data_IF_194926899127
#
_entry.id   IF_194926899127
#
_cell.length_a   1.000
_cell.length_b   1.000
_cell.length_c   1.000
_cell.angle_alpha   90.00
_cell.angle_beta   90.00
_cell.angle_gamma   90.00
#
_symmetry.space_group_name_H-M   'P 1'
#
loop_
_entity.id
_entity.type
_entity.pdbx_description
1 polymer ?
#
# COMPACT_ATOMS: atom_id res chain seq x y z
N UNK A 1 -7.31 8.24 18.48
CA UNK A 1 -6.03 7.83 17.17
C UNK A 1 -6.07 6.18 17.18
N UNK A 2 -5.42 5.52 17.68
CA UNK A 2 -4.88 4.20 17.53
C UNK A 2 -6.25 3.36 17.10
N UNK A 3 -7.14 3.28 17.58
CA UNK A 3 -9.02 3.19 16.79
C UNK A 3 -9.07 3.09 15.93
N UNK A 4 -9.44 4.62 15.51
CA UNK A 4 -9.65 5.18 14.15
C UNK A 4 -8.88 4.43 12.93
N UNK A 5 -7.24 4.55 13.17
CA UNK A 5 -6.38 4.11 12.31
C UNK A 5 -6.38 2.42 11.61
N UNK A 6 -6.61 1.79 12.94
CA UNK A 6 -6.83 0.57 13.02
C UNK A 6 -8.78 -0.06 12.25
N UNK A 7 -9.18 1.02 12.23
CA UNK A 7 -10.27 0.94 11.53
C UNK A 7 -10.06 1.29 9.90
N UNK A 8 -9.33 2.25 9.86
CA UNK A 8 -8.63 2.34 8.29
C UNK A 8 -7.84 1.35 7.47
N UNK A 9 -7.36 0.58 8.82
CA UNK A 9 -6.57 -0.19 7.94
C UNK A 9 -7.29 -1.27 7.62
N UNK A 10 -8.28 -1.90 8.37
CA UNK A 10 -8.96 -2.84 7.93
C UNK A 10 -9.78 -2.68 6.68
N UNK A 11 -10.10 -1.53 7.12
CA UNK A 11 -11.40 -1.15 6.05
C UNK A 11 -10.63 -1.15 4.86
N UNK A 12 -9.42 -0.96 4.27
CA UNK A 12 -8.50 -0.58 3.22
C UNK A 12 -8.17 -1.89 2.66
N UNK A 13 -7.85 -2.84 3.66
CA UNK A 13 -6.80 -4.03 3.28
C UNK A 13 -8.19 -4.83 3.00
N UNK A 14 -9.51 -4.88 3.58
CA UNK A 14 -10.44 -5.64 2.93
C UNK A 14 -11.25 -5.39 1.64
N UNK A 15 -11.33 -4.13 1.32
CA UNK A 15 -11.27 -3.84 0.23
C UNK A 15 -10.89 -3.80 -0.95
N UNK A 16 -9.21 -4.17 -0.50
CA UNK A 16 -8.60 -4.46 -1.05
C UNK A 16 -8.24 -6.04 -1.50
N UNK A 17 -8.60 -6.71 -0.85
CA UNK A 17 -9.16 -8.25 -1.06
C UNK A 17 -10.06 -8.91 -1.47
N UNK A 18 -11.29 -7.91 -1.33
CA UNK A 18 -12.39 -7.96 -1.94
C UNK A 18 -12.34 -7.81 -3.71
N UNK A 19 -11.42 -6.84 -3.69
CA UNK A 19 -11.68 -6.37 -5.34
C UNK A 19 -10.07 -8.05 -5.89
N UNK A 20 -9.48 -8.18 -5.24
CA UNK A 20 -8.89 -8.98 -5.44
C UNK A 20 -9.07 -10.34 -6.14
N UNK A 21 -9.99 -10.89 -4.97
CA UNK A 21 -10.79 -11.83 -4.91
C UNK A 21 -12.10 -11.73 -6.17
N UNK A 22 -12.12 -10.44 -6.51
CA UNK A 22 -13.27 -10.69 -7.76
C UNK A 22 -12.14 -11.17 -9.32
N UNK A 23 -10.58 -11.42 -9.17
CA UNK A 23 -10.29 -11.70 -10.54
C UNK A 23 -10.19 -13.52 -10.38
N UNK A 24 -10.62 -13.89 -11.69
CA UNK A 24 -10.26 -15.44 -11.93
C UNK A 24 -8.75 -15.37 -11.77
N UNK A 25 -8.12 -16.78 -11.42
CA UNK A 25 -6.97 -17.24 -11.88
C UNK A 25 -6.40 -16.68 -12.93
N UNK A 26 -6.70 -16.82 -14.05
CA UNK A 26 -6.64 -16.23 -15.21
C UNK A 26 -6.43 -14.86 -15.70
N UNK A 27 -7.17 -14.03 -15.27
CA UNK A 27 -7.07 -12.48 -14.93
C UNK A 27 -6.12 -12.27 -14.44
N UNK A 28 -5.60 -12.22 -13.33
CA UNK A 28 -4.63 -11.86 -12.39
C UNK A 28 -3.56 -11.79 -13.09
N UNK A 29 -3.54 -12.80 -14.44
CA UNK A 29 -2.08 -12.53 -15.35
C UNK A 29 -2.63 -12.29 -16.54
N UNK A 30 -3.61 -11.82 -16.79
CA UNK A 30 -4.08 -11.17 -18.29
C UNK A 30 -3.55 -9.78 -18.10
N UNK A 31 -2.94 -9.30 -19.30
CA UNK A 31 -2.74 -7.73 -19.45
C UNK A 31 -3.88 -7.21 -19.85
N UNK A 32 -4.56 -6.49 -19.34
CA UNK A 32 -5.85 -5.90 -19.65
C UNK A 32 -5.46 -4.60 -20.87
N UNK A 33 -4.54 -4.15 -20.79
CA UNK A 33 -4.67 -3.81 -22.44
C UNK A 33 -3.04 -3.24 -22.64
N UNK A 34 -2.49 -2.57 -23.68
CA UNK A 34 -1.20 -2.20 -23.96
C UNK A 34 -0.01 -1.30 -22.98
N UNK A 35 0.75 -1.88 -22.11
CA UNK A 35 1.79 -0.83 -21.14
C UNK A 35 0.88 -1.10 -20.20
N UNK A 36 0.08 -2.15 -19.33
CA UNK A 36 -0.44 -2.11 -18.32
C UNK A 36 -0.04 -3.03 -17.53
N UNK A 37 0.56 -3.34 -16.44
CA UNK A 37 0.33 -4.48 -15.63
C UNK A 37 -0.36 -5.18 -15.16
N UNK A 38 -0.62 -6.44 -15.53
CA UNK A 38 -1.73 -7.60 -14.79
C UNK A 38 -1.86 -7.22 -13.36
N UNK A 39 -3.40 -7.83 -13.20
CA UNK A 39 -3.82 -7.29 -11.60
C UNK A 39 -2.87 -8.00 -10.46
N UNK A 40 -2.06 -8.64 -11.26
CA UNK A 40 -1.11 -9.68 -10.30
C UNK A 40 -0.14 -9.06 -9.81
N UNK A 41 0.49 -7.99 -10.96
CA UNK A 41 1.41 -7.26 -10.67
C UNK A 41 1.30 -6.30 -9.73
N UNK A 42 -0.04 -5.30 -10.09
CA UNK A 42 0.03 -4.24 -9.23
C UNK A 42 -0.33 -4.66 -7.74
N UNK A 43 -0.98 -5.96 -7.46
CA UNK A 43 -0.75 -6.40 -6.14
C UNK A 43 0.67 -7.01 -5.60
N UNK A 44 1.44 -7.35 -6.23
CA UNK A 44 2.63 -7.11 -6.05
C UNK A 44 3.21 -5.90 -5.84
N UNK A 45 3.14 -5.10 -6.70
CA UNK A 45 3.65 -3.79 -6.17
C UNK A 45 3.49 -3.38 -5.01
N UNK A 46 2.28 -3.30 -4.43
CA UNK A 46 1.59 -3.26 -2.98
C UNK A 46 2.34 -3.76 -1.97
N UNK A 47 2.47 -5.01 -2.03
CA UNK A 47 3.21 -6.01 -1.32
C UNK A 47 4.88 -5.75 -1.12
N UNK A 48 5.41 -5.14 -2.11
CA UNK A 48 7.00 -4.51 -2.05
C UNK A 48 7.35 -3.48 -1.61
N UNK A 49 6.12 -2.78 -1.62
CA UNK A 49 6.05 -1.35 -1.20
C UNK A 49 5.50 -1.15 0.32
N UNK A 50 4.80 -2.34 0.85
CA UNK A 50 4.73 -2.30 2.50
C UNK A 50 4.94 -3.31 3.00
N UNK A 51 5.56 -4.09 2.40
CA UNK A 51 6.37 -5.76 3.54
C UNK A 51 7.84 -5.57 4.38
N UNK A 52 8.06 -3.76 4.12
CA UNK A 52 9.24 -3.96 4.94
C UNK A 52 8.87 -2.68 5.80
N UNK A 53 7.89 -2.78 6.64
CA UNK A 53 7.42 -1.69 7.61
C UNK A 53 7.79 -2.57 9.07
N UNK A 54 7.72 -3.69 9.57
CA UNK A 54 8.23 -4.18 10.44
C UNK A 54 9.40 -3.96 10.99
N UNK A 55 10.34 -4.34 9.95
CA UNK A 55 12.24 -3.97 10.10
C UNK A 55 12.54 -2.37 9.86
N UNK A 56 11.35 -1.01 9.53
CA UNK A 56 11.66 0.50 9.86
C UNK A 56 11.06 0.46 10.68
N UNK A 57 10.49 -0.28 11.45
CA UNK A 57 9.61 0.68 12.82
C UNK A 57 10.12 -0.04 14.05
N UNK A 58 11.14 -0.89 13.54
CA UNK A 58 12.09 -1.41 14.95
C UNK A 58 13.47 -0.94 14.95
N UNK A 59 13.74 -0.28 13.54
CA UNK A 59 14.71 0.75 13.03
C UNK A 59 15.26 1.89 14.16
N UNK A 60 15.79 2.68 13.24
CA UNK A 60 16.68 3.87 14.04
C UNK A 60 15.21 4.65 14.03
N UNK A 61 14.70 5.52 15.29
CA UNK A 61 14.16 6.56 15.27
C UNK A 61 14.35 7.55 16.25
N UNK A 62 13.78 8.66 16.43
CA UNK A 62 13.71 10.26 17.05
C UNK A 62 12.41 10.34 17.45
N UNK A 63 12.46 11.01 18.29
CA UNK A 63 11.10 11.98 18.95
C UNK A 63 10.89 12.75 17.84
N UNK A 64 9.74 13.39 17.35
CA UNK A 64 9.35 13.80 16.82
C UNK A 64 9.23 15.54 17.03
N UNK A 65 9.66 16.44 16.50
CA UNK A 65 9.48 18.02 16.95
C UNK A 65 8.53 18.85 16.26
N UNK A 66 7.54 18.38 15.25
CA UNK A 66 6.61 18.71 14.33
C UNK A 66 5.62 18.06 14.63
N UNK A 67 4.15 17.92 14.32
CA UNK A 67 2.50 17.50 14.24
C UNK A 67 3.35 15.74 13.87
N UNK A 68 2.61 14.80 14.61
CA UNK A 68 3.05 13.44 14.02
C UNK A 68 2.23 12.99 13.17
N UNK A 69 1.28 13.77 12.20
CA UNK A 69 0.55 13.55 11.59
C UNK A 69 0.60 15.17 9.96
N UNK A 70 1.81 15.84 10.68
CA UNK A 70 1.42 16.70 9.67
C UNK A 70 1.82 16.48 8.20
N UNK A 71 2.43 15.14 7.69
CA UNK A 71 1.67 14.94 6.07
C UNK A 71 1.01 14.40 5.44
N UNK A 72 -0.05 13.66 6.75
CA UNK A 72 -0.96 13.22 5.96
C UNK A 72 -2.30 13.63 4.92
N UNK A 73 -2.45 14.79 5.10
CA UNK A 73 -3.16 15.76 4.24
C UNK A 73 -2.15 15.68 3.15
N UNK A 74 -1.04 15.90 2.63
CA UNK A 74 -0.28 16.27 1.74
C UNK A 74 -0.20 14.25 0.75
N UNK A 75 -0.37 13.65 1.59
CA UNK A 75 -0.13 12.18 1.32
C UNK A 75 -1.08 11.95 0.14
N UNK A 76 -2.69 11.98 1.23
CA UNK A 76 -3.88 12.16 0.88
C UNK A 76 -4.06 12.60 -0.32
N UNK A 77 -3.75 13.89 -0.61
CA UNK A 77 -3.73 14.79 -1.88
C UNK A 77 -3.20 14.42 -2.98
N UNK A 78 -2.07 13.72 -2.53
CA UNK A 78 -1.32 13.61 -3.69
C UNK A 78 -1.41 12.12 -3.87
N UNK A 79 -1.82 11.05 -3.39
CA UNK A 79 -2.05 9.75 -4.08
C UNK A 79 -3.26 9.39 -4.15
N UNK A 80 -4.32 9.91 -3.48
CA UNK A 80 -5.72 9.86 -3.60
C UNK A 80 -6.10 10.58 -5.29
N UNK A 81 -4.99 11.86 -5.39
CA UNK A 81 -5.69 12.00 -7.16
C UNK A 81 -5.35 11.34 -7.95
N UNK A 82 -6.36 10.05 -8.08
CA UNK A 82 -6.48 9.08 -9.25
C UNK A 82 -6.31 9.61 -11.08
N UNK A 83 -6.43 11.05 -10.99
CA UNK A 83 -6.06 11.81 -12.23
C UNK A 83 -4.48 12.25 -12.74
N UNK A 84 -3.27 11.69 -11.58
CA UNK A 84 -2.46 11.82 -11.92
C UNK A 84 -1.75 10.39 -12.09
N UNK A 85 -0.82 10.18 -12.80
CA UNK A 85 0.12 9.00 -13.59
C UNK A 85 1.40 9.29 -12.20
N UNK A 86 1.80 8.23 -11.83
CA UNK A 86 2.85 8.14 -11.02
C UNK A 86 3.54 6.96 -11.41
N UNK A 87 5.11 6.91 -11.97
CA UNK A 87 5.92 5.93 -11.84
C UNK A 87 6.49 5.22 -10.81
N UNK A 88 6.28 4.02 -10.47
CA UNK A 88 6.68 3.16 -9.77
C UNK A 88 8.97 2.62 -9.73
N UNK A 89 9.01 3.71 -8.96
CA UNK A 89 10.70 3.47 -8.36
C UNK A 89 11.08 1.72 -8.59
N UNK A 90 12.47 1.40 -9.57
CA UNK A 90 12.58 0.55 -9.93
C UNK A 90 12.75 -0.46 -9.12
N UNK A 91 12.77 -0.15 -7.75
CA UNK A 91 12.95 -1.01 -6.57
C UNK A 91 11.82 -1.68 -6.20
N UNK A 92 10.70 -1.20 -6.64
CA UNK A 92 9.11 -1.52 -6.60
C UNK A 92 8.14 -2.44 -7.58
N UNK A 93 8.93 -2.09 -9.05
CA UNK A 93 8.40 -2.61 -10.22
C UNK A 93 8.17 -4.26 -9.95
N UNK A 94 7.10 -4.63 -10.03
CA UNK A 94 6.72 -5.95 -10.10
C UNK A 94 7.56 -6.96 -11.35
N UNK A 95 8.49 -8.22 -11.04
CA UNK A 95 8.69 -9.02 -11.86
C UNK A 95 7.51 -9.18 -12.79
N UNK A 96 7.80 -9.82 -14.41
CA UNK A 96 7.17 -10.16 -15.33
C UNK A 96 7.42 -11.71 -15.49
N UNK A 97 6.00 -12.19 -14.50
CA UNK A 97 6.00 -13.49 -14.12
C UNK A 97 4.58 -13.87 -13.61
N UNK A 98 4.20 -15.02 -13.87
CA UNK A 98 2.75 -15.36 -13.13
C UNK A 98 2.76 -15.75 -11.66
N UNK A 99 1.60 -14.55 -10.94
CA UNK A 99 1.36 -14.72 -9.93
C UNK A 99 0.58 -15.58 -9.42
N UNK A 100 0.15 -15.98 -8.08
CA UNK A 100 -0.85 -17.09 -7.39
C UNK A 100 -1.68 -16.58 -6.63
N UNK A 101 -2.67 -16.27 -6.83
CA UNK A 101 -3.88 -15.64 -6.28
C UNK A 101 -3.77 -15.80 -4.58
N UNK A 102 -3.85 -16.92 -4.50
CA UNK A 102 -3.94 -17.31 -2.54
C UNK A 102 -2.40 -16.76 -2.39
N UNK A 103 -1.01 -16.83 -3.15
CA UNK A 103 -0.03 -16.64 -2.14
C UNK A 103 0.14 -14.97 -1.74
N UNK A 104 -0.85 -14.05 -3.02
CA UNK A 104 -0.77 -12.72 -2.83
C UNK A 104 -1.37 -12.18 -1.71
N UNK A 105 -2.82 -12.69 -1.76
CA UNK A 105 -4.22 -12.84 -0.57
C UNK A 105 -3.12 -13.01 0.80
N UNK A 106 -2.39 -14.07 1.00
CA UNK A 106 -1.97 -14.08 2.32
C UNK A 106 -0.62 -13.39 2.85
N UNK A 107 0.13 -12.50 1.75
CA UNK A 107 0.70 -11.85 2.02
C UNK A 107 0.46 -10.40 2.24
N UNK A 108 -1.24 -9.98 1.25
CA UNK A 108 -1.65 -8.70 2.07
C UNK A 108 -2.18 -9.01 3.35
N UNK A 109 -2.85 -10.13 3.84
CA UNK A 109 -3.42 -10.54 4.97
C UNK A 109 -2.26 -10.30 6.36
N UNK A 110 -0.90 -10.84 5.87
CA UNK A 110 0.20 -10.59 6.38
C UNK A 110 0.57 -9.03 6.88
N UNK A 111 0.93 -8.06 5.75
CA UNK A 111 0.83 -6.85 5.64
C UNK A 111 -0.04 -6.19 6.67
N UNK A 112 -1.67 -6.40 6.48
CA UNK A 112 -2.53 -6.08 7.42
C UNK A 112 -2.34 -6.24 8.91
N UNK A 113 -2.38 -7.87 8.95
CA UNK A 113 -1.46 -8.08 10.85
C UNK A 113 -0.17 -7.49 10.94
N UNK A 114 0.46 -7.21 10.29
CA UNK A 114 1.73 -6.34 11.09
C UNK A 114 1.58 -5.03 11.04
N UNK A 115 0.43 -4.23 10.22
CA UNK A 115 0.05 -2.90 10.70
C UNK A 115 -0.74 -2.51 11.43
N UNK A 116 -1.50 -3.90 11.68
CA UNK A 116 -2.50 -3.64 13.32
C UNK A 116 -1.62 -3.84 14.43
N UNK A 117 -0.35 -4.97 14.31
CA UNK A 117 0.47 -5.14 15.62
C UNK A 117 1.13 -3.93 15.68
N UNK A 118 1.92 -2.97 14.92
CA UNK A 118 2.42 -1.76 14.89
C UNK A 118 1.72 -0.82 15.18
N UNK A 119 0.45 -0.48 14.77
CA UNK A 119 -0.47 0.60 15.49
C UNK A 119 -0.74 0.33 17.04
N UNK A 120 -0.40 -1.05 17.37
CA UNK A 120 -0.90 -1.42 19.29
C UNK A 120 0.44 -0.89 19.83
N UNK A 121 1.42 -1.44 19.25
CA UNK A 121 2.68 -1.57 19.94
C UNK A 121 3.57 -0.69 19.94
N UNK A 122 3.58 0.09 19.12
CA UNK A 122 4.51 1.19 18.85
C UNK A 122 4.24 2.50 19.23
N UNK A 123 5.28 3.28 19.65
CA UNK A 123 4.40 5.22 19.70
C UNK A 123 5.05 5.58 18.19
N UNK A 124 3.76 5.49 17.83
CA UNK A 124 3.26 6.05 16.47
C UNK A 124 4.09 7.75 16.24
N UNK A 125 4.19 8.32 17.44
CA UNK A 125 4.78 9.57 17.15
C UNK A 125 6.14 10.00 16.75
N UNK A 126 6.85 8.57 17.26
CA UNK A 126 8.28 8.84 16.57
C UNK A 126 8.67 8.98 15.39
N UNK A 127 9.67 9.81 15.16
CA UNK A 127 9.99 9.72 13.26
C UNK A 127 10.79 8.67 12.90
N UNK A 128 10.59 7.85 11.72
CA UNK A 128 11.83 6.65 11.25
C UNK A 128 12.81 7.46 10.45
N UNK A 129 14.45 7.06 10.73
CA UNK A 129 15.27 7.22 10.01
C UNK A 129 15.77 6.41 9.02
N UNK A 130 15.87 5.33 9.23
CA UNK A 130 16.22 4.81 8.20
C UNK A 130 15.79 4.24 6.59
N UNK A 131 14.96 5.00 6.76
CA UNK A 131 14.18 5.49 4.86
C UNK A 131 13.69 6.33 5.18
N UNK A 132 13.30 7.11 3.80
CA UNK A 132 12.83 8.47 3.69
C UNK A 132 12.02 8.16 2.06
N UNK A 133 10.78 8.71 1.79
CA UNK A 133 10.14 8.92 0.39
C UNK A 133 10.21 10.24 0.25
N UNK A 134 11.42 10.37 -0.89
CA UNK A 134 11.60 11.35 -2.06
C UNK A 134 10.50 12.49 -1.67
N UNK A 135 10.94 13.88 -1.50
CA UNK A 135 9.87 14.59 -1.57
C UNK A 135 9.22 15.32 -0.37
N UNK A 136 9.33 14.46 0.80
CA UNK A 136 9.28 14.18 2.03
C UNK A 136 10.29 14.09 2.81
N UNK A 137 10.46 14.81 4.25
CA UNK A 137 10.67 14.80 5.48
C UNK A 137 10.18 13.11 5.90
N UNK A 138 11.35 12.83 7.02
CA UNK A 138 11.08 11.47 7.20
C UNK A 138 10.06 11.28 7.99
N UNK A 139 9.27 10.47 8.11
CA UNK A 139 8.14 9.89 8.34
C UNK A 139 7.63 9.55 10.13
N UNK A 140 7.38 9.90 10.67
CA UNK A 140 6.52 9.12 11.59
C UNK A 140 6.16 7.90 11.47
N UNK A 141 5.62 7.02 12.28
CA UNK A 141 5.46 5.84 12.34
C UNK A 141 3.95 5.82 12.06
N UNK A 142 2.94 6.74 12.60
CA UNK A 142 2.00 7.15 12.35
C UNK A 142 1.86 7.46 10.63
N UNK A 143 2.54 8.27 9.95
CA UNK A 143 2.57 8.71 8.60
C UNK A 143 2.78 7.83 7.63
N UNK A 144 3.78 6.80 8.13
CA UNK A 144 3.82 5.58 7.20
C UNK A 144 2.71 4.55 7.09
N UNK A 145 2.44 4.27 8.24
CA UNK A 145 1.03 3.93 7.84
C UNK A 145 -0.10 4.61 7.67
N UNK A 146 -0.52 5.70 7.54
CA UNK A 146 -1.05 6.92 6.75
C UNK A 146 -0.33 5.81 4.55
N UNK A 147 0.54 6.69 4.64
CA UNK A 147 1.10 6.06 3.61
C UNK A 147 0.91 4.82 2.81
N UNK A 148 1.04 3.51 3.73
CA UNK A 148 0.74 2.48 3.29
C UNK A 148 -1.05 2.80 3.24
N UNK A 149 -1.75 2.95 3.79
CA UNK A 149 -2.97 3.10 3.27
C UNK A 149 -3.71 4.00 1.67
N UNK A 150 -3.13 5.19 1.50
CA UNK A 150 -3.14 5.93 0.51
C UNK A 150 -2.41 5.00 -0.36
N UNK A 151 -1.58 4.53 -0.22
CA UNK A 151 -1.08 3.97 -1.60
C UNK A 151 -1.69 2.40 -2.11
N UNK A 152 -2.16 2.01 -0.75
CA UNK A 152 -3.10 0.69 -1.23
C UNK A 152 -4.27 1.04 -1.92
N UNK A 153 -4.78 2.21 -1.66
CA UNK A 153 -6.06 2.75 -2.05
C UNK A 153 -6.06 3.01 -3.25
N UNK A 154 -4.77 3.66 -4.02
CA UNK A 154 -4.77 4.21 -5.14
C UNK A 154 -5.03 3.01 -5.71
N UNK A 155 -3.76 1.77 -5.92
CA UNK A 155 -4.06 0.38 -6.27
C UNK A 155 -5.30 -0.29 -6.51
N UNK A 156 -5.64 -0.06 -5.40
CA UNK A 156 -7.19 -0.39 -5.18
C UNK A 156 -7.82 0.08 -6.32
N UNK A 157 -7.88 1.30 -5.98
CA UNK A 157 -8.46 2.08 -7.51
C UNK A 157 -8.26 1.86 -8.82
N UNK A 158 -7.22 1.43 -9.05
CA UNK A 158 -6.53 1.21 -10.46
C UNK A 158 -7.00 -0.61 -10.80
N UNK A 159 -6.83 -1.67 -9.68
CA UNK A 159 -7.75 -2.77 -9.99
C UNK A 159 -9.32 -2.80 -10.32
N UNK A 160 -9.90 -1.90 -9.71
CA UNK A 160 -11.47 -1.62 -9.90
C UNK A 160 -11.29 -1.14 -11.71
N UNK A 161 -10.53 -0.56 -11.94
CA UNK A 161 -10.70 -0.39 -13.53
C UNK A 161 -10.27 -1.18 -14.17
N UNK A 162 -9.05 -1.68 -13.89
CA UNK A 162 -9.02 -3.34 -14.33
C UNK A 162 -9.70 -4.14 -14.82
N UNK A 163 -10.30 -4.47 -13.47
CA UNK A 163 -11.68 -5.17 -13.71
C UNK A 163 -12.78 -4.75 -14.80
N UNK A 164 -13.02 -3.87 -14.27
CA UNK A 164 -14.22 -3.17 -15.17
C UNK A 164 -13.84 -3.12 -16.86
N UNK A 165 -12.68 -2.90 -17.29
CA UNK A 165 -11.94 -2.67 -18.48
C UNK A 165 -12.20 -4.59 -19.04
N UNK A 166 -11.84 -5.47 -18.68
CA UNK A 166 -11.62 -6.87 -18.59
C UNK A 166 -13.22 -7.65 -18.34
N UNK A 167 -14.39 -6.72 -17.94
CA UNK A 167 -15.52 -7.51 -17.76
C UNK A 167 -16.52 -7.07 -18.60
N UNK A 168 -15.72 -5.68 -19.43
CA UNK A 168 -16.48 -5.34 -20.84
C UNK A 168 -16.13 -5.30 -22.09
N UNK A 169 -15.05 -6.44 -22.14
CA UNK A 169 -14.81 -7.02 -23.13
C UNK A 169 -15.20 -8.57 -23.84
#
# INVERSE_FOLDING_TARGET
>A
MKTVLQKDIVETFKKLNDTLSSFSEEEINTVPFQGSWTPGQVVQHIILGNSGYPELFEGKTKATIRKYDEHVKELESIFLNFNTKMDAPDFLKPEMKNYNKNSLTLALLKIESDLLKASENYDLTLTCLDFQVPGFENFTIYEWINFALVHSQRHTHQLQKISHYITTL
#
